data_IF_330051741591
#
_entry.id   IF_330051741591
#
_cell.length_a   1.000
_cell.length_b   1.000
_cell.length_c   1.000
_cell.angle_alpha   90.00
_cell.angle_beta   90.00
_cell.angle_gamma   90.00
#
_symmetry.space_group_name_H-M   'P 1'
#
loop_
_entity.id
_entity.type
_entity.pdbx_description
1 polymer ?
#
# COMPACT_ATOMS: atom_id res chain seq x y z
N UNK A 1 -18.58 4.01 -19.64
CA UNK A 1 -18.67 4.00 -18.46
C UNK A 1 -19.87 4.87 -18.22
N UNK A 2 -21.28 4.38 -18.30
CA UNK A 2 -22.71 4.76 -18.10
C UNK A 2 -23.07 5.53 -16.87
N UNK A 3 -23.95 6.84 -17.54
CA UNK A 3 -23.90 8.15 -16.47
C UNK A 3 -25.41 7.40 -15.31
N UNK A 4 -25.74 6.36 -14.98
CA UNK A 4 -26.48 5.78 -14.21
C UNK A 4 -26.15 4.99 -13.63
N UNK A 5 -26.34 5.32 -12.11
CA UNK A 5 -26.11 4.64 -11.29
C UNK A 5 -27.80 4.21 -10.04
N UNK A 6 -27.75 3.37 -10.30
CA UNK A 6 -28.96 3.42 -8.93
C UNK A 6 -28.76 3.78 -7.48
N UNK A 7 -28.04 4.03 -7.30
CA UNK A 7 -27.55 4.15 -6.20
C UNK A 7 -28.22 6.11 -5.76
N UNK A 8 -28.88 6.42 -4.96
CA UNK A 8 -29.19 7.64 -4.50
C UNK A 8 -27.70 8.14 -3.68
N UNK A 9 -27.56 9.64 -3.71
CA UNK A 9 -26.23 10.31 -3.16
C UNK A 9 -26.34 9.98 -1.65
N UNK A 10 -25.49 9.23 -1.55
CA UNK A 10 -24.78 8.97 0.19
C UNK A 10 -24.45 10.02 1.00
N UNK A 11 -23.93 11.09 0.68
CA UNK A 11 -23.28 11.48 1.09
C UNK A 11 -23.75 12.91 1.03
N UNK A 12 -23.65 13.98 2.31
CA UNK A 12 -24.04 15.25 2.04
C UNK A 12 -22.93 16.43 3.39
N UNK A 13 -23.09 17.15 2.81
CA UNK A 13 -21.77 18.38 4.14
C UNK A 13 -22.87 18.08 5.04
N UNK A 14 -21.88 17.80 6.21
CA UNK A 14 -22.22 18.04 7.81
C UNK A 14 -23.05 17.05 8.24
N UNK A 15 -23.30 15.81 7.22
CA UNK A 15 -24.43 14.50 7.47
C UNK A 15 -23.68 13.71 9.11
N UNK A 16 -22.17 13.81 9.61
CA UNK A 16 -22.29 13.45 10.49
C UNK A 16 -20.95 14.35 11.23
N UNK A 17 -21.04 14.68 12.59
CA UNK A 17 -20.34 14.93 13.95
C UNK A 17 -18.68 14.14 13.92
N UNK A 18 -18.02 14.69 13.27
CA UNK A 18 -16.52 13.52 13.54
C UNK A 18 -15.81 14.06 15.25
N UNK A 19 -15.85 13.01 16.02
CA UNK A 19 -15.60 12.95 17.12
C UNK A 19 -13.81 14.33 17.29
N UNK A 20 -13.40 14.10 16.53
CA UNK A 20 -12.66 14.94 16.91
C UNK A 20 -12.49 16.45 16.14
N UNK A 21 -13.42 16.81 16.05
CA UNK A 21 -13.75 18.27 15.03
C UNK A 21 -13.30 18.35 13.84
N UNK A 22 -13.18 17.27 13.10
CA UNK A 22 -12.82 17.06 11.92
C UNK A 22 -14.39 17.70 10.85
N UNK A 23 -13.72 18.50 10.06
CA UNK A 23 -15.19 18.94 9.40
C UNK A 23 -15.80 17.94 8.30
N UNK A 24 -17.28 17.90 8.24
CA UNK A 24 -17.49 16.69 7.89
C UNK A 24 -17.94 17.17 6.24
N UNK A 25 -17.03 17.66 5.36
CA UNK A 25 -17.52 18.01 4.10
C UNK A 25 -17.48 16.84 3.12
N UNK A 26 -18.44 16.60 2.58
CA UNK A 26 -18.67 15.28 1.47
C UNK A 26 -17.26 14.88 0.91
N UNK A 27 -16.69 15.23 0.57
CA UNK A 27 -15.14 14.99 0.20
C UNK A 27 -14.19 14.30 1.21
N UNK A 28 -14.85 14.40 2.12
CA UNK A 28 -13.74 14.34 3.69
C UNK A 28 -14.37 13.25 3.65
N UNK A 29 -15.65 13.21 3.78
CA UNK A 29 -16.26 11.81 3.70
C UNK A 29 -16.23 10.60 3.31
N UNK A 30 -16.04 10.92 1.90
CA UNK A 30 -15.73 9.55 0.77
C UNK A 30 -14.14 9.68 0.92
N UNK A 31 -13.68 10.05 1.30
CA UNK A 31 -12.05 9.72 1.59
C UNK A 31 -11.65 8.91 2.60
N UNK A 32 -12.48 9.09 3.72
CA UNK A 32 -12.43 8.49 5.16
C UNK A 32 -13.50 6.94 4.92
N UNK A 33 -14.66 7.03 4.28
CA UNK A 33 -14.90 5.71 3.75
C UNK A 33 -14.41 4.99 2.90
N UNK A 34 -13.34 5.56 1.67
CA UNK A 34 -12.59 5.05 0.52
C UNK A 34 -11.64 4.26 1.51
N UNK A 35 -11.03 5.51 2.26
CA UNK A 35 -9.38 4.26 3.94
C UNK A 35 -10.30 3.10 4.33
N UNK A 36 -11.46 3.31 4.68
CA UNK A 36 -11.49 2.06 5.53
C UNK A 36 -11.84 1.26 4.88
N UNK A 37 -13.24 1.07 3.47
CA UNK A 37 -12.72 -0.26 2.98
C UNK A 37 -11.48 -0.50 2.29
N UNK A 38 -10.71 0.14 1.71
CA UNK A 38 -9.06 -0.70 1.52
C UNK A 38 -8.27 -0.84 2.55
N UNK A 39 -8.50 -0.35 4.31
CA UNK A 39 -8.34 -1.32 4.99
C UNK A 39 -9.14 -2.56 5.33
N UNK A 40 -10.01 -2.48 5.19
CA UNK A 40 -11.04 -3.56 5.30
C UNK A 40 -10.44 -4.62 4.22
N UNK A 41 -10.62 -4.22 3.20
CA UNK A 41 -9.86 -4.95 1.97
C UNK A 41 -8.58 -5.97 2.54
N UNK A 42 -7.81 -4.95 3.00
CA UNK A 42 -6.28 -4.96 3.23
C UNK A 42 -6.01 -4.84 4.72
N UNK A 43 -6.55 -5.44 5.68
CA UNK A 43 -6.34 -5.22 7.21
C UNK A 43 -4.56 -5.73 7.67
N UNK A 44 -4.32 -6.65 6.87
CA UNK A 44 -2.26 -6.88 6.85
C UNK A 44 -1.80 -6.11 5.87
N UNK A 45 -1.64 -5.09 5.40
CA UNK A 45 -1.29 -4.40 4.34
C UNK A 45 -0.16 -3.77 5.01
N UNK A 46 -0.39 -2.91 6.37
CA UNK A 46 0.70 -2.33 6.91
C UNK A 46 2.12 -3.68 7.44
N UNK A 47 1.69 -4.65 7.98
CA UNK A 47 2.74 -5.61 7.99
C UNK A 47 3.13 -6.35 6.64
N UNK A 48 2.64 -6.70 5.65
CA UNK A 48 3.26 -6.48 4.60
C UNK A 48 3.95 -6.17 3.81
N UNK A 49 3.64 -4.69 4.36
CA UNK A 49 5.03 -3.35 3.52
C UNK A 49 6.24 -3.76 4.34
N UNK A 50 5.64 -3.91 5.98
CA UNK A 50 6.96 -3.93 6.55
C UNK A 50 7.86 -4.95 6.87
N UNK A 51 7.22 -6.25 6.25
CA UNK A 51 8.14 -7.18 5.97
C UNK A 51 8.79 -7.46 4.26
N UNK A 52 8.14 -6.53 3.28
CA UNK A 52 8.18 -6.36 2.25
C UNK A 52 9.88 -5.60 2.32
N UNK A 53 9.81 -4.57 3.14
CA UNK A 53 11.02 -3.86 3.51
C UNK A 53 12.47 -4.73 3.53
N UNK A 54 11.84 -5.37 4.41
CA UNK A 54 13.10 -6.23 5.34
C UNK A 54 13.45 -7.61 4.36
N UNK A 55 12.61 -8.01 3.66
CA UNK A 55 13.30 -9.14 2.55
C UNK A 55 13.76 -8.23 1.70
N UNK A 56 13.66 -7.14 0.73
CA UNK A 56 14.09 -6.21 -0.44
C UNK A 56 15.61 -6.09 0.28
N UNK A 57 16.13 -5.39 1.75
CA UNK A 57 17.21 -4.90 1.96
C UNK A 57 17.56 -6.63 2.05
N UNK A 58 17.26 -7.65 2.53
CA UNK A 58 17.64 -8.71 2.64
C UNK A 58 18.87 -9.30 1.13
N UNK A 59 17.32 -9.14 0.19
CA UNK A 59 17.66 -9.66 -1.18
C UNK A 59 18.62 -8.76 -1.66
N UNK A 60 18.86 -7.53 -1.89
CA UNK A 60 20.27 -6.56 -1.68
C UNK A 60 21.53 -7.50 -1.54
N UNK A 61 21.49 -7.66 -0.17
CA UNK A 61 22.74 -7.99 0.75
C UNK A 61 23.17 -9.46 -0.09
N UNK A 62 22.35 -10.56 -0.42
CA UNK A 62 22.28 -11.48 -0.90
C UNK A 62 22.65 -11.45 -2.34
N UNK A 63 22.08 -10.61 -2.97
CA UNK A 63 22.73 -10.44 -4.80
C UNK A 63 24.02 -9.74 -4.74
N UNK A 64 24.23 -8.90 -3.82
CA UNK A 64 25.58 -8.68 -3.80
C UNK A 64 26.82 -9.91 -2.91
N UNK A 65 26.68 -10.46 -1.85
CA UNK A 65 27.03 -11.91 -2.10
C UNK A 65 27.27 -12.72 -3.18
N UNK A 66 26.62 -13.03 -3.27
CA UNK A 66 25.99 -14.40 -4.62
C UNK A 66 26.91 -13.69 -6.04
N UNK A 67 26.77 -12.32 -6.17
CA UNK A 67 27.80 -11.89 -7.14
C UNK A 67 29.68 -11.82 -7.33
N UNK A 68 29.43 -11.65 -5.91
CA UNK A 68 30.72 -11.61 -5.34
C UNK A 68 31.15 -12.83 -5.19
N UNK A 69 30.90 -13.96 -5.09
CA UNK A 69 30.79 -15.42 -5.08
C UNK A 69 30.85 -15.70 -6.17
N UNK A 70 30.05 -15.59 -6.99
CA UNK A 70 30.45 -15.81 -8.96
C UNK A 70 31.60 -15.13 -9.02
N UNK A 71 31.84 -13.94 -9.30
CA UNK A 71 32.98 -13.48 -9.70
C UNK A 71 34.26 -13.89 -9.06
N UNK A 72 34.12 -14.78 -7.82
CA UNK A 72 35.38 -15.18 -7.46
C UNK A 72 35.70 -16.83 -7.72
N UNK A 73 34.76 -17.26 -8.04
CA UNK A 73 34.94 -18.81 -8.32
C UNK A 73 35.28 -18.94 -9.81
N UNK A 74 34.74 -18.23 -10.82
CA UNK A 74 34.69 -17.75 -12.64
C UNK A 74 35.84 -17.06 -12.81
N UNK A 75 36.57 -16.28 -11.61
CA UNK A 75 37.96 -15.69 -11.79
C UNK A 75 39.26 -17.02 -12.68
N UNK A 76 39.10 -17.95 -12.15
CA UNK A 76 40.84 -18.82 -12.79
C UNK A 76 39.65 -19.65 -13.93
N UNK A 77 38.47 -19.19 -14.77
CA UNK A 77 37.95 -20.15 -15.63
C UNK A 77 38.18 -19.65 -17.02
N UNK A 78 39.07 -19.55 -17.56
CA UNK A 78 39.14 -19.22 -19.19
C UNK A 78 38.27 -19.04 -19.49
N UNK A 79 37.78 -18.03 -20.43
CA UNK A 79 36.72 -17.81 -21.41
C UNK A 79 37.25 -18.72 -22.82
#
# INVERSE_FOLDING_TARGET
AGPWISMAPPLMDDLIEYADGTPATTSQMAQDVAAFLAWSAEPKAGERKATGLRVMIFLIIFAILLYASYKRLWRNIDH
#
